data_IF_690473421586
#
_entry.id   IF_690473421586
#
_cell.length_a   1.000
_cell.length_b   1.000
_cell.length_c   1.000
_cell.angle_alpha   90.00
_cell.angle_beta   90.00
_cell.angle_gamma   90.00
#
_symmetry.space_group_name_H-M   'P 1'
#
loop_
_entity.id
_entity.type
_entity.pdbx_description
1 polymer ?
#
# COMPACT_ATOMS: atom_id res chain seq x y z
N UNK A 1 1.93 7.44 -0.38
CA UNK A 1 2.70 6.50 -1.00
C UNK A 1 2.00 5.57 -1.54
N UNK A 2 1.72 4.79 -2.83
CA UNK A 2 0.67 3.78 -2.76
C UNK A 2 1.99 2.45 -2.34
N UNK A 3 0.95 1.51 -2.08
CA UNK A 3 1.35 0.20 -1.35
C UNK A 3 0.81 -0.66 -2.22
N UNK A 4 1.36 -2.22 -2.64
CA UNK A 4 0.28 -3.17 -2.73
C UNK A 4 0.15 -3.93 -1.40
N UNK A 5 -1.17 -4.46 -0.78
CA UNK A 5 -0.91 -5.44 -0.03
C UNK A 5 -1.64 -7.11 -0.79
N UNK A 6 -1.44 -8.34 0.13
CA UNK A 6 -2.01 -9.46 -0.75
C UNK A 6 -2.85 -9.27 0.85
N UNK A 7 -3.91 -9.97 -0.35
CA UNK A 7 -5.16 -9.78 0.54
C UNK A 7 -5.61 -11.24 1.30
N UNK A 8 -5.32 -12.61 1.08
CA UNK A 8 -4.77 -13.41 1.75
C UNK A 8 -3.89 -13.80 2.81
N UNK A 9 -2.75 -13.09 2.55
CA UNK A 9 -1.48 -12.89 3.39
C UNK A 9 -1.53 -11.88 4.34
N UNK A 10 -1.77 -11.24 3.52
CA UNK A 10 -2.03 -9.30 4.88
C UNK A 10 -0.40 -8.91 4.48
N UNK A 11 0.57 -9.82 3.79
CA UNK A 11 2.08 -8.93 3.61
C UNK A 11 2.23 -7.77 2.72
N UNK A 12 2.74 -7.11 2.63
CA UNK A 12 3.16 -5.91 1.83
C UNK A 12 4.04 -6.05 0.38
N UNK A 13 3.49 -5.95 -0.75
CA UNK A 13 3.63 -6.31 -1.71
C UNK A 13 3.82 -4.90 -2.75
N UNK A 14 5.40 -5.41 -3.95
CA UNK A 14 5.21 -4.20 -4.81
C UNK A 14 4.08 -3.70 -5.65
N UNK A 15 3.59 -2.39 -5.70
CA UNK A 15 2.62 -1.99 -6.78
C UNK A 15 2.08 -2.19 -7.97
N UNK A 16 3.25 -2.91 -8.57
CA UNK A 16 3.08 -3.18 -9.94
C UNK A 16 2.64 -4.84 -9.46
N UNK A 17 3.27 -5.78 -8.84
CA UNK A 17 2.48 -7.32 -8.57
C UNK A 17 1.22 -7.45 -8.31
N UNK A 18 0.84 -5.29 -6.88
CA UNK A 18 -0.76 -5.81 -6.78
C UNK A 18 -1.44 -5.26 -7.56
N UNK A 19 -1.15 -4.63 -8.97
CA UNK A 19 -1.88 -4.69 -9.94
C UNK A 19 -2.17 -5.70 -10.76
N UNK A 20 -1.15 -6.24 -11.31
CA UNK A 20 -0.84 -7.40 -11.69
C UNK A 20 -2.11 -8.73 -11.27
N UNK A 21 -2.15 -8.82 -9.87
CA UNK A 21 -3.05 -9.39 -9.06
C UNK A 21 -4.25 -9.13 -8.51
N UNK A 22 -5.01 -8.58 -9.58
CA UNK A 22 -6.29 -8.03 -9.16
C UNK A 22 -7.34 -8.71 -8.28
N UNK A 23 -7.28 -9.81 -8.23
CA UNK A 23 -8.40 -11.04 -7.31
C UNK A 23 -7.49 -11.07 -6.13
N UNK A 24 -6.33 -11.07 -5.80
CA UNK A 24 -5.56 -11.34 -4.13
C UNK A 24 -4.80 -10.33 -3.64
N UNK A 25 -4.84 -9.41 -4.32
CA UNK A 25 -3.86 -7.86 -3.58
C UNK A 25 -4.79 -6.53 -3.88
N UNK A 26 -4.75 -5.71 -3.10
CA UNK A 26 -5.43 -4.79 -3.15
C UNK A 26 -4.11 -3.80 -3.28
N UNK A 27 -4.72 -2.40 -3.78
CA UNK A 27 -3.60 -1.10 -3.73
C UNK A 27 -4.44 -0.05 -2.77
N UNK A 28 -3.48 0.18 -1.98
CA UNK A 28 -3.57 1.12 -0.80
C UNK A 28 -2.85 2.56 -1.08
N UNK A 29 -3.44 3.65 -0.55
CA UNK A 29 -2.86 4.78 -0.65
C UNK A 29 -2.15 5.10 1.19
N UNK A 30 -0.89 5.04 1.63
CA UNK A 30 -0.30 5.44 2.67
C UNK A 30 -0.19 6.60 2.67
N UNK A 31 -1.11 7.29 3.24
CA UNK A 31 -0.99 9.26 3.47
C UNK A 31 0.39 9.18 4.84
N UNK A 32 1.02 10.01 4.45
CA UNK A 32 2.32 10.38 5.20
C UNK A 32 1.26 11.34 6.30
N UNK A 33 1.55 11.09 7.90
CA UNK A 33 0.77 12.17 8.36
C UNK A 33 1.70 13.36 7.95
N UNK A 34 1.05 14.36 8.30
CA UNK A 34 1.73 16.27 8.13
C UNK A 34 3.02 16.14 9.11
N UNK A 35 4.28 16.84 8.78
CA UNK A 35 5.22 16.33 9.52
C UNK A 35 4.81 17.51 10.66
N UNK A 36 5.21 17.24 12.05
CA UNK A 36 4.88 17.77 13.05
C UNK A 36 5.05 19.40 12.69
N UNK A 37 3.94 20.30 13.14
CA UNK A 37 4.63 21.68 13.02
C UNK A 37 5.61 22.16 14.05
N UNK A 38 7.23 22.66 13.07
CA UNK A 38 7.97 23.28 13.82
C UNK A 38 7.62 24.02 14.60
N UNK A 39 7.22 23.88 16.00
CA UNK A 39 6.96 24.88 17.20
C UNK A 39 8.36 25.48 17.33
#
# INVERSE_FOLDING_TARGET
MKIGRNAGTGKFMKVSAARANKKGAVVETIKRPPAKPKK
#
